data_IF_226726323483
#
_entry.id   IF_226726323483
#
_cell.length_a   1.000
_cell.length_b   1.000
_cell.length_c   1.000
_cell.angle_alpha   90.00
_cell.angle_beta   90.00
_cell.angle_gamma   90.00
#
_symmetry.space_group_name_H-M   'P 1'
#
loop_
_entity.id
_entity.type
_entity.pdbx_description
1 polymer ?
#
# COMPACT_ATOMS: atom_id res chain seq x y z
N UNK A 1 -57.91 -39.84 45.82
CA UNK A 1 -58.26 -39.74 44.60
C UNK A 1 -58.72 -38.35 44.07
N UNK A 2 -57.33 -37.77 43.32
CA UNK A 2 -57.14 -36.74 42.51
C UNK A 2 -56.20 -36.91 41.92
N UNK A 3 -56.31 -36.61 40.61
CA UNK A 3 -54.84 -36.61 39.61
C UNK A 3 -54.66 -34.82 39.36
N UNK A 4 -53.17 -34.58 39.79
CA UNK A 4 -52.65 -33.19 39.62
C UNK A 4 -52.76 -33.66 38.20
N UNK A 5 -52.77 -32.13 37.53
CA UNK A 5 -52.62 -31.91 36.24
C UNK A 5 -51.13 -31.34 36.44
N UNK A 6 -50.31 -31.50 35.16
CA UNK A 6 -49.20 -30.53 35.01
C UNK A 6 -49.50 -29.66 33.94
N UNK A 7 -49.56 -28.67 33.53
CA UNK A 7 -49.70 -27.91 32.56
C UNK A 7 -48.16 -27.49 32.07
N UNK A 8 -47.87 -27.91 31.21
CA UNK A 8 -46.56 -27.73 30.40
C UNK A 8 -46.45 -26.20 29.87
N UNK A 9 -45.76 -25.13 30.35
CA UNK A 9 -45.73 -24.22 29.59
C UNK A 9 -44.44 -23.98 28.43
N UNK A 10 -44.83 -23.90 27.30
CA UNK A 10 -44.25 -23.61 26.45
C UNK A 10 -43.66 -22.23 26.22
N UNK A 11 -42.39 -22.16 26.44
CA UNK A 11 -41.52 -20.56 26.15
C UNK A 11 -41.20 -20.54 24.45
N UNK A 12 -42.15 -20.08 23.70
CA UNK A 12 -41.37 -19.38 22.74
C UNK A 12 -40.27 -18.77 22.80
N UNK A 13 -39.19 -19.36 22.15
CA UNK A 13 -37.95 -18.31 22.36
C UNK A 13 -38.32 -18.00 20.63
N UNK A 14 -38.18 -16.90 20.50
CA UNK A 14 -38.53 -16.28 18.97
C UNK A 14 -36.84 -15.88 18.65
N UNK A 15 -36.39 -16.76 17.89
CA UNK A 15 -35.27 -16.50 17.14
C UNK A 15 -34.91 -14.97 16.55
N UNK A 16 -34.51 -14.26 17.16
CA UNK A 16 -34.58 -12.98 16.51
C UNK A 16 -33.42 -12.52 15.19
N UNK A 17 -34.14 -12.68 14.19
CA UNK A 17 -33.51 -12.77 13.12
C UNK A 17 -31.98 -11.52 13.37
N UNK A 18 -31.28 -11.59 13.37
CA UNK A 18 -30.05 -10.97 13.49
C UNK A 18 -30.70 -9.15 12.38
N UNK A 19 -30.68 -8.63 13.40
CA UNK A 19 -30.89 -7.49 11.99
C UNK A 19 -29.58 -7.22 11.54
N UNK A 20 -29.35 -7.28 9.91
CA UNK A 20 -28.24 -6.38 9.79
C UNK A 20 -27.49 -5.42 10.34
N UNK A 21 -26.41 -6.25 11.04
CA UNK A 21 -25.31 -4.78 11.85
C UNK A 21 -24.83 -3.57 10.93
N UNK A 22 -25.61 -2.17 11.27
CA UNK A 22 -25.06 -1.31 10.30
C UNK A 22 -23.80 -1.63 9.86
N UNK A 23 -23.62 -1.44 9.00
CA UNK A 23 -22.20 -1.03 8.40
C UNK A 23 -21.46 0.18 9.43
N UNK A 24 -20.12 -0.02 9.95
CA UNK A 24 -19.61 0.84 10.69
C UNK A 24 -19.30 2.16 9.36
N UNK A 25 -19.72 3.49 9.35
CA UNK A 25 -19.11 4.30 8.56
C UNK A 25 -18.03 4.21 8.19
N UNK A 26 -17.07 4.36 9.11
CA UNK A 26 -15.57 4.43 9.37
C UNK A 26 -14.56 3.15 8.63
N UNK A 27 -15.41 2.37 8.68
CA UNK A 27 -14.45 0.86 7.53
C UNK A 27 -14.88 1.32 6.49
N UNK A 28 -13.68 0.73 5.76
CA UNK A 28 -14.13 0.42 4.28
C UNK A 28 -14.64 -0.69 3.83
N UNK A 29 -15.24 -0.76 2.60
CA UNK A 29 -16.45 -1.60 2.39
C UNK A 29 -15.60 -2.74 2.16
N UNK A 30 -15.99 -4.32 2.39
CA UNK A 30 -15.47 -5.77 2.35
C UNK A 30 -15.66 -5.94 0.87
N UNK A 31 -15.64 -5.55 -0.06
CA UNK A 31 -16.41 -6.03 -1.82
C UNK A 31 -15.08 -5.78 -2.48
N UNK A 32 -13.56 -5.14 -2.03
CA UNK A 32 -12.68 -5.07 -2.37
C UNK A 32 -11.37 -5.53 -1.47
N UNK A 33 -10.65 -6.14 -1.52
CA UNK A 33 -9.57 -6.93 -0.88
C UNK A 33 -8.04 -7.20 -1.44
N UNK A 34 -7.07 -6.55 -0.77
CA UNK A 34 -5.94 -6.62 -1.26
C UNK A 34 -5.69 -7.63 -0.53
N UNK A 35 -4.40 -8.15 -2.00
CA UNK A 35 -3.53 -9.31 -1.47
C UNK A 35 -2.02 -9.01 -2.09
N UNK A 36 -2.02 -7.87 -2.44
CA UNK A 36 -0.22 -8.07 -2.85
C UNK A 36 0.01 -6.12 -3.24
N UNK A 37 0.84 -5.81 -3.13
CA UNK A 37 1.27 -4.06 -3.03
C UNK A 37 3.12 -4.61 -3.43
N UNK A 38 2.93 -3.89 -4.73
CA UNK A 38 4.34 -2.99 -4.92
C UNK A 38 4.53 -1.57 -4.51
N UNK A 39 5.49 -1.04 -3.94
CA UNK A 39 5.39 -0.19 -3.45
C UNK A 39 7.14 0.82 -3.67
N UNK A 40 7.31 1.36 -4.70
CA UNK A 40 8.33 1.55 -4.76
C UNK A 40 8.58 3.26 -4.48
N UNK A 41 9.71 3.95 -3.95
CA UNK A 41 9.61 5.24 -3.33
C UNK A 41 10.97 5.76 -3.90
N UNK A 42 11.37 7.21 -4.03
CA UNK A 42 11.99 8.03 -4.33
C UNK A 42 12.20 9.10 -3.24
N UNK A 43 12.95 8.67 -2.49
CA UNK A 43 13.76 9.46 -1.08
C UNK A 43 14.54 10.31 -1.41
N UNK A 44 14.19 11.75 -0.71
CA UNK A 44 14.99 12.89 -0.66
C UNK A 44 14.78 13.07 0.99
N UNK A 45 15.95 12.67 1.62
CA UNK A 45 16.12 13.08 3.13
C UNK A 45 16.45 14.57 3.33
N UNK A 46 17.13 14.84 2.44
CA UNK A 46 17.94 16.14 2.78
C UNK A 46 16.51 17.18 2.72
N UNK A 47 16.17 17.03 1.04
CA UNK A 47 14.48 17.65 0.81
C UNK A 47 13.54 17.90 1.32
N UNK A 48 13.76 16.62 1.89
CA UNK A 48 12.16 16.25 3.26
C UNK A 48 11.13 16.35 2.33
N UNK A 49 11.12 15.01 1.47
CA UNK A 49 9.92 14.84 0.17
C UNK A 49 10.49 13.44 -0.05
N UNK A 50 9.65 12.89 -0.73
CA UNK A 50 8.99 11.62 -1.10
C UNK A 50 8.08 11.69 -2.46
N UNK A 51 8.95 11.07 -3.51
CA UNK A 51 8.02 10.36 -4.54
C UNK A 51 7.55 8.97 -4.47
N UNK A 52 6.54 8.36 -5.49
CA UNK A 52 5.92 7.09 -5.28
C UNK A 52 5.54 6.51 -6.33
N UNK A 53 5.30 5.47 -6.09
CA UNK A 53 4.33 4.38 -7.28
C UNK A 53 3.45 3.60 -5.99
N UNK A 54 2.20 3.16 -6.37
CA UNK A 54 1.84 2.01 -5.91
C UNK A 54 0.91 1.46 -6.79
N UNK A 55 1.12 -0.17 -6.71
CA UNK A 55 -0.06 -1.06 -7.49
C UNK A 55 -0.23 -1.79 -6.27
N UNK A 56 -1.71 -1.89 -6.16
CA UNK A 56 -2.49 -2.85 -5.07
C UNK A 56 -3.24 -3.35 -5.90
N UNK A 57 -2.93 -5.15 -5.96
CA UNK A 57 -3.56 -6.29 -6.52
C UNK A 57 -4.56 -6.69 -5.63
N UNK A 58 -5.55 -6.93 -5.69
CA UNK A 58 -7.04 -6.35 -5.05
C UNK A 58 -7.81 -8.06 -5.66
N UNK A 59 -8.82 -8.68 -5.19
CA UNK A 59 -9.87 -9.73 -5.02
C UNK A 59 -11.28 -8.95 -4.88
N UNK A 60 -12.16 -9.11 -5.93
CA UNK A 60 -13.34 -8.14 -6.06
C UNK A 60 -14.44 -9.68 -5.36
N UNK A 61 -14.89 -9.40 -4.16
CA UNK A 61 -15.73 -10.41 -3.67
C UNK A 61 -17.57 -10.23 -3.75
N UNK A 62 -17.36 -8.68 -4.72
CA UNK A 62 -18.80 -8.68 -4.55
C UNK A 62 -18.63 -7.38 -6.10
N UNK A 63 -19.52 -7.64 -6.68
CA UNK A 63 -19.55 -7.18 -8.05
C UNK A 63 -20.00 -5.00 -7.79
N UNK A 64 -19.01 -4.20 -8.60
CA UNK A 64 -18.87 -2.72 -7.96
C UNK A 64 -18.02 -1.79 -8.83
N UNK A 65 -19.14 -0.52 -8.92
CA UNK A 65 -18.21 0.83 -9.78
C UNK A 65 -17.20 1.76 -9.45
N UNK A 66 -17.20 0.80 -7.64
CA UNK A 66 -16.27 2.18 -7.16
C UNK A 66 -15.22 1.19 -6.28
N UNK A 67 -13.86 2.00 -6.05
CA UNK A 67 -13.09 1.08 -5.14
C UNK A 67 -12.89 2.47 -4.11
N UNK A 68 -13.08 2.53 -2.46
CA UNK A 68 -12.53 3.07 -1.64
C UNK A 68 -11.65 3.03 -0.49
N UNK A 69 -10.51 3.50 -0.79
CA UNK A 69 -9.74 3.02 0.31
C UNK A 69 -8.82 4.33 0.81
N UNK A 70 -7.56 4.11 1.79
CA UNK A 70 -7.52 5.03 2.45
C UNK A 70 -6.12 5.83 1.99
N UNK A 71 -6.34 7.42 1.67
CA UNK A 71 -5.14 8.21 1.46
C UNK A 71 -5.24 9.12 2.57
N UNK A 72 -4.50 9.84 3.08
CA UNK A 72 -4.30 11.41 3.70
C UNK A 72 -4.20 12.15 3.47
N UNK A 73 -4.71 13.41 3.27
CA UNK A 73 -4.82 14.50 2.56
C UNK A 73 -3.61 15.13 2.15
N UNK A 74 -2.16 14.87 2.34
CA UNK A 74 -1.09 15.13 2.29
C UNK A 74 -0.64 14.45 1.55
N UNK A 75 -1.20 12.99 0.78
CA UNK A 75 -0.78 12.37 -0.42
C UNK A 75 -1.24 13.02 -1.75
N UNK A 76 -0.20 13.68 -2.43
CA UNK A 76 -0.66 14.82 -3.64
C UNK A 76 -0.32 13.32 -5.03
N UNK A 77 -1.46 13.14 -5.71
CA UNK A 77 -1.48 12.58 -6.82
C UNK A 77 -2.56 13.36 -8.13
N UNK A 78 -2.27 13.15 -9.40
CA UNK A 78 -3.43 13.62 -9.88
C UNK A 78 -4.28 12.32 -10.68
N UNK A 79 -5.37 12.72 -11.11
CA UNK A 79 -6.46 11.82 -11.08
C UNK A 79 -5.78 10.58 -12.37
N UNK A 80 -5.02 11.24 -13.57
CA UNK A 80 -4.68 10.81 -14.70
C UNK A 80 -3.49 9.69 -14.19
N UNK A 81 -3.09 9.92 -12.85
CA UNK A 81 -1.93 9.17 -12.15
C UNK A 81 -2.48 7.96 -11.81
N UNK A 82 -3.84 7.68 -11.91
CA UNK A 82 -4.67 6.50 -11.42
C UNK A 82 -5.25 5.69 -12.36
N UNK A 83 -4.89 4.54 -12.61
CA UNK A 83 -5.41 3.71 -13.27
C UNK A 83 -5.66 1.91 -12.08
N UNK A 84 -6.99 1.53 -13.44
CA UNK A 84 -7.64 0.45 -12.59
C UNK A 84 -7.31 -0.50 -13.77
N UNK A 85 -7.03 -1.57 -14.05
CA UNK A 85 -7.23 -2.85 -14.98
C UNK A 85 -7.16 -4.18 -14.58
N UNK A 86 -7.47 -5.07 -15.56
CA UNK A 86 -7.55 -6.46 -15.05
C UNK A 86 -6.31 -7.18 -14.77
N UNK A 87 -6.07 -8.32 -13.53
CA UNK A 87 -4.88 -8.48 -13.16
C UNK A 87 -4.77 -10.23 -13.77
N UNK A 88 -4.07 -10.74 -14.57
CA UNK A 88 -4.25 -11.70 -14.78
C UNK A 88 -5.33 -12.77 -15.48
N UNK A 89 -6.15 -12.19 -16.74
CA UNK A 89 -7.12 -12.71 -17.03
C UNK A 89 -7.26 -14.13 -17.37
N UNK A 90 -8.23 -15.23 -17.08
CA UNK A 90 -8.09 -16.53 -17.42
C UNK A 90 -8.26 -16.59 -19.47
N UNK A 91 -7.58 -17.77 -19.79
CA UNK A 91 -7.48 -18.21 -21.29
C UNK A 91 -9.46 -17.78 -21.46
N UNK A 92 -9.33 -16.65 -22.54
CA UNK A 92 -10.49 -16.81 -23.44
C UNK A 92 -11.33 -15.41 -22.82
N UNK A 93 -10.87 -14.54 -21.43
CA UNK A 93 -10.96 -13.95 -21.27
C UNK A 93 -10.43 -12.32 -21.98
N UNK A 94 -11.39 -11.20 -22.28
CA UNK A 94 -11.02 -9.84 -22.86
C UNK A 94 -9.40 -9.62 -22.43
N UNK A 95 -8.47 -9.72 -23.09
CA UNK A 95 -6.96 -9.88 -22.76
C UNK A 95 -6.72 -8.75 -21.60
N UNK A 96 -7.15 -7.61 -21.65
CA UNK A 96 -7.01 -6.44 -20.80
C UNK A 96 -8.11 -5.55 -20.75
N UNK A 97 -9.06 -5.45 -19.55
CA UNK A 97 -9.46 -4.23 -19.69
C UNK A 97 -9.10 -2.72 -18.80
N UNK A 98 -8.96 -1.78 -19.41
CA UNK A 98 -8.65 -1.09 -18.27
C UNK A 98 -10.16 -0.17 -18.27
N UNK A 99 -10.34 0.09 -17.12
CA UNK A 99 -11.46 1.10 -16.62
C UNK A 99 -10.65 2.45 -16.40
N UNK A 100 -11.55 3.09 -16.98
CA UNK A 100 -11.04 5.06 -16.91
C UNK A 100 -11.55 5.15 -15.45
N UNK A 101 -10.65 5.82 -14.65
CA UNK A 101 -11.23 6.59 -13.27
C UNK A 101 -11.65 7.64 -13.92
N UNK A 102 -13.40 7.87 -13.68
CA UNK A 102 -13.96 9.15 -13.90
C UNK A 102 -14.36 9.88 -13.07
N UNK A 103 -13.88 9.56 -11.69
CA UNK A 103 -13.77 10.69 -10.62
C UNK A 103 -13.25 10.22 -9.62
N UNK A 104 -12.20 11.13 -8.47
CA UNK A 104 -11.97 10.86 -7.42
C UNK A 104 -12.76 11.37 -6.52
N UNK A 105 -13.05 10.97 -5.53
CA UNK A 105 -13.68 11.72 -4.39
C UNK A 105 -12.96 11.67 -3.17
N UNK A 106 -12.65 12.59 -2.47
CA UNK A 106 -11.66 12.47 -1.51
C UNK A 106 -12.20 12.87 0.09
N UNK A 107 -11.91 12.45 1.22
CA UNK A 107 -12.97 12.69 2.09
C UNK A 107 -11.86 12.83 3.39
N UNK A 108 -11.17 13.91 3.86
CA UNK A 108 -10.51 14.35 4.32
C UNK A 108 -10.51 13.93 6.02
N UNK A 109 -11.73 14.01 6.07
CA UNK A 109 -12.30 13.66 7.86
C UNK A 109 -11.73 12.54 8.07
N UNK A 110 -12.22 11.42 7.16
CA UNK A 110 -11.78 10.05 7.23
C UNK A 110 -10.50 9.48 6.29
N UNK A 111 -9.50 10.41 5.92
CA UNK A 111 -8.40 10.02 4.99
C UNK A 111 -8.61 8.42 4.12
N UNK A 112 -10.08 8.68 3.96
CA UNK A 112 -10.10 7.83 2.05
C UNK A 112 -10.54 8.82 0.82
N UNK A 113 -10.24 7.96 0.35
CA UNK A 113 -10.30 8.61 -1.57
C UNK A 113 -11.43 7.22 -1.98
N UNK A 114 -12.58 7.73 -3.01
CA UNK A 114 -13.45 6.78 -3.93
C UNK A 114 -12.88 6.75 -5.14
N UNK A 115 -12.35 5.75 -5.69
CA UNK A 115 -11.98 5.70 -7.26
C UNK A 115 -13.91 5.22 -7.82
N UNK A 116 -14.21 6.12 -8.67
CA UNK A 116 -15.29 5.98 -9.89
C UNK A 116 -14.75 5.37 -10.85
N UNK A 117 -15.76 4.47 -10.99
CA UNK A 117 -15.19 3.44 -12.62
C UNK A 117 -15.95 3.77 -13.75
N UNK A 118 -15.82 3.72 -14.72
CA UNK A 118 -15.92 3.35 -16.08
C UNK A 118 -16.78 2.45 -16.32
N UNK A 119 -16.78 1.27 -15.57
CA UNK A 119 -17.10 0.04 -15.91
C UNK A 119 -17.29 -0.95 -14.21
N UNK A 120 -17.94 -1.28 -14.03
CA UNK A 120 -18.00 -2.88 -12.73
C UNK A 120 -16.88 -3.21 -12.54
N UNK A 121 -16.51 -3.69 -11.53
CA UNK A 121 -14.88 -4.73 -11.16
C UNK A 121 -16.26 -6.08 -10.66
N UNK A 122 -15.95 -6.69 -11.80
CA UNK A 122 -16.65 -8.51 -11.09
C UNK A 122 -16.29 -9.43 -10.28
N UNK A 123 -17.24 -9.55 -9.55
CA UNK A 123 -17.01 -10.55 -8.18
C UNK A 123 -16.38 -12.31 -8.76
N UNK A 124 -15.10 -12.33 -8.26
CA UNK A 124 -14.02 -13.35 -8.66
C UNK A 124 -13.38 -12.90 -9.32
N UNK A 125 -12.72 -11.86 -9.31
CA UNK A 125 -11.79 -11.37 -10.80
C UNK A 125 -10.74 -10.72 -9.47
N UNK A 126 -9.38 -10.84 -10.08
CA UNK A 126 -8.57 -9.63 -9.65
C UNK A 126 -8.24 -8.49 -10.74
N UNK A 127 -7.85 -7.56 -10.18
CA UNK A 127 -7.65 -6.10 -10.45
C UNK A 127 -6.03 -5.62 -10.07
N UNK A 128 -5.49 -4.79 -10.77
CA UNK A 128 -4.42 -3.94 -10.35
C UNK A 128 -5.03 -2.29 -10.10
N UNK A 129 -4.95 -1.76 -9.24
CA UNK A 129 -4.95 -0.11 -8.52
C UNK A 129 -3.68 0.27 -8.65
N UNK A 130 -3.43 1.11 -9.66
CA UNK A 130 -2.12 1.73 -9.54
C UNK A 130 -1.81 3.10 -9.63
N UNK A 131 -1.51 3.62 -8.88
CA UNK A 131 -1.03 4.86 -8.66
C UNK A 131 -0.05 4.91 -9.09
N UNK A 132 0.18 5.59 -10.29
CA UNK A 132 1.77 5.76 -11.51
C UNK A 132 2.65 6.64 -10.52
N UNK A 133 2.07 7.69 -9.72
CA UNK A 133 2.73 8.87 -9.45
C UNK A 133 2.01 9.47 -8.13
N UNK A 134 2.74 9.55 -6.44
CA UNK A 134 2.22 10.63 -5.82
C UNK A 134 3.16 11.22 -5.00
N UNK A 135 2.86 11.87 -4.63
CA UNK A 135 4.24 12.86 -3.71
C UNK A 135 3.84 13.00 -1.90
N UNK A 136 4.88 13.28 -1.16
CA UNK A 136 4.30 14.20 -0.31
C UNK A 136 5.62 13.97 0.45
N UNK A 137 5.36 15.56 1.37
CA UNK A 137 6.65 15.97 2.37
C UNK A 137 7.09 15.11 3.56
N UNK A 138 8.24 14.65 4.05
CA UNK A 138 8.55 13.79 4.86
C UNK A 138 8.64 15.19 5.76
N UNK A 139 7.30 14.89 7.02
CA UNK A 139 7.35 15.99 8.24
C UNK A 139 7.82 15.28 9.12
N UNK A 140 8.18 16.32 10.73
CA UNK A 140 8.55 16.08 11.74
C UNK A 140 7.68 15.11 12.37
N UNK A 141 6.35 15.10 12.30
CA UNK A 141 5.26 14.46 13.13
C UNK A 141 5.73 13.17 12.96
N UNK A 142 5.71 12.32 14.18
CA UNK A 142 5.81 11.03 14.41
C UNK A 142 5.02 9.40 14.01
N UNK A 143 4.36 9.79 12.28
CA UNK A 143 3.43 9.58 11.83
C UNK A 143 3.63 9.19 10.44
N UNK A 144 3.26 8.45 9.70
CA UNK A 144 3.43 8.01 8.45
C UNK A 144 4.99 8.21 8.14
N UNK A 145 5.47 8.21 6.94
CA UNK A 145 6.90 8.44 6.59
C UNK A 145 6.92 10.06 6.90
N UNK A 146 7.82 9.61 7.88
CA UNK A 146 8.70 11.29 8.52
C UNK A 146 9.89 11.54 8.67
N UNK A 147 10.11 12.32 9.03
CA UNK A 147 11.91 12.93 9.18
C UNK A 147 11.64 12.78 10.96
N UNK A 148 12.99 12.07 10.96
CA UNK A 148 14.19 12.58 12.50
C UNK A 148 15.16 12.63 12.49
N UNK A 149 16.08 13.57 13.68
CA UNK A 149 17.09 13.92 13.47
C UNK A 149 17.70 13.48 14.86
N UNK A 150 19.18 13.52 15.09
CA UNK A 150 19.80 13.07 16.28
C UNK A 150 21.01 14.21 15.90
N UNK A 151 21.90 14.23 17.28
CA UNK A 151 23.08 15.11 17.20
C UNK A 151 24.04 14.15 16.95
N UNK A 152 25.08 14.56 16.27
CA UNK A 152 26.42 13.47 16.40
C UNK A 152 27.17 15.01 16.48
N UNK A 153 28.11 15.22 17.62
CA UNK A 153 28.57 16.08 18.02
C UNK A 153 28.26 17.43 17.86
N UNK A 154 28.66 18.23 17.00
CA UNK A 154 27.99 19.70 16.50
C UNK A 154 27.39 19.21 15.67
N UNK A 155 26.90 18.23 15.12
CA UNK A 155 26.49 18.32 13.50
C UNK A 155 24.76 17.39 14.08
N UNK A 156 23.70 18.32 13.02
CA UNK A 156 22.23 17.87 13.16
C UNK A 156 22.78 16.77 12.29
N UNK A 157 22.39 15.44 12.01
CA UNK A 157 22.10 14.27 11.59
C UNK A 157 20.74 13.97 10.55
N UNK A 158 19.78 13.99 9.97
CA UNK A 158 18.81 13.54 9.71
C UNK A 158 18.93 12.16 8.93
N UNK A 159 17.56 11.94 9.06
CA UNK A 159 16.88 10.35 8.71
C UNK A 159 15.69 10.22 8.29
N UNK A 160 15.05 9.42 7.83
CA UNK A 160 13.30 8.99 7.45
C UNK A 160 13.17 7.93 7.88
N UNK A 161 12.05 7.26 8.47
CA UNK A 161 11.46 6.30 8.76
C UNK A 161 9.85 6.29 9.55
N UNK A 162 9.67 5.14 9.02
CA UNK A 162 8.08 4.94 9.37
C UNK A 162 7.59 4.75 10.47
N UNK A 163 6.34 5.44 10.87
CA UNK A 163 5.69 4.64 12.31
C UNK A 163 4.20 4.41 11.88
N UNK A 164 3.47 3.58 11.41
CA UNK A 164 2.35 2.93 10.89
C UNK A 164 1.11 3.01 11.48
N UNK A 165 1.65 2.76 13.22
CA UNK A 165 0.84 2.28 14.10
C UNK A 165 -0.10 3.36 14.40
N UNK A 166 -1.62 3.56 14.86
CA UNK A 166 -2.52 2.00 14.08
C UNK A 166 -2.41 2.51 13.06
N UNK A 167 -2.85 3.33 12.34
CA UNK A 167 -3.33 4.38 11.17
C UNK A 167 -3.06 5.27 10.51
N UNK A 168 -1.88 4.99 10.33
CA UNK A 168 -0.92 5.71 9.79
C UNK A 168 0.02 5.07 8.75
N UNK A 169 -0.01 3.88 8.02
CA UNK A 169 0.31 4.03 6.50
C UNK A 169 -0.58 4.67 5.32
N UNK A 170 -1.65 4.98 5.38
CA UNK A 170 -2.39 5.64 4.68
C UNK A 170 -1.77 7.56 4.40
N UNK A 171 -0.87 7.88 5.40
CA UNK A 171 -0.31 8.66 5.66
C UNK A 171 0.79 8.81 4.62
N UNK A 172 1.70 7.50 4.28
CA UNK A 172 3.06 7.42 3.38
C UNK A 172 2.67 6.66 2.21
N UNK A 173 1.91 6.22 1.90
CA UNK A 173 0.62 5.54 0.48
C UNK A 173 -0.77 5.19 0.39
N UNK A 174 -1.45 5.28 -0.50
CA UNK A 174 -2.89 5.05 -1.21
C UNK A 174 -2.31 3.20 -0.71
N UNK A 175 -3.76 3.14 0.14
CA UNK A 175 -3.56 1.75 1.17
C UNK A 175 -4.89 1.52 1.66
N UNK A 176 -5.02 -0.03 1.93
CA UNK A 176 -6.54 -0.15 2.73
C UNK A 176 -6.25 -0.64 4.13
N UNK A 177 -5.71 0.69 4.79
CA UNK A 177 -5.11 0.86 6.05
C UNK A 177 -6.07 0.25 7.29
N UNK A 178 -6.74 -1.09 7.26
CA UNK A 178 -7.12 -1.50 8.34
C UNK A 178 -6.76 -2.66 8.53
N UNK A 179 -6.54 -3.10 10.06
CA UNK A 179 -5.84 -4.96 10.30
C UNK A 179 -6.16 -5.99 9.60
N UNK A 180 -7.35 -5.67 9.33
CA UNK A 180 -8.14 -6.69 8.60
C UNK A 180 -7.92 -7.12 7.09
N UNK A 181 -7.22 -6.16 6.38
CA UNK A 181 -6.88 -6.24 5.37
C UNK A 181 -5.27 -6.90 5.08
N UNK A 182 -4.63 -7.75 5.24
CA UNK A 182 -3.47 -8.72 4.63
C UNK A 182 -3.50 -8.91 4.01
N UNK A 183 -2.22 -8.41 3.26
CA UNK A 183 -1.23 -8.65 1.86
C UNK A 183 0.34 -8.90 2.12
N UNK A 184 0.44 -8.90 0.67
CA UNK A 184 2.32 -9.27 0.68
C UNK A 184 2.73 -7.99 0.57
N UNK A 185 3.84 -7.66 0.99
CA UNK A 185 4.45 -6.30 0.21
C UNK A 185 5.97 -6.66 -0.30
N UNK A 186 6.28 -5.99 -1.74
CA UNK A 186 7.48 -5.86 -2.40
C UNK A 186 7.85 -4.21 -2.36
N UNK A 187 8.83 -4.10 -1.82
CA UNK A 187 9.42 -2.61 -1.66
C UNK A 187 10.47 -2.38 -2.27
N UNK A 188 10.31 -1.34 -2.67
CA UNK A 188 11.80 -1.17 -3.67
C UNK A 188 11.89 0.70 -2.81
N UNK A 189 13.50 1.22 -2.77
CA UNK A 189 13.31 2.09 -2.27
C UNK A 189 14.44 3.19 -3.03
N UNK A 190 14.38 4.16 -3.77
CA UNK A 190 15.61 4.47 -4.18
C UNK A 190 15.86 6.21 -3.65
N UNK A 191 17.10 6.20 -3.16
CA UNK A 191 17.79 7.40 -2.30
C UNK A 191 19.16 7.48 -2.60
N UNK A 192 20.11 8.60 -1.94
CA UNK A 192 20.90 9.35 -2.72
C UNK A 192 21.95 7.96 -1.64
N UNK A 193 23.05 7.73 -2.49
CA UNK A 193 23.96 6.53 -2.22
C UNK A 193 24.43 6.79 -0.91
N UNK A 194 24.66 7.66 -0.08
CA UNK A 194 25.15 8.17 1.45
C UNK A 194 24.16 7.31 2.50
N UNK A 195 23.08 7.06 2.23
CA UNK A 195 21.98 6.70 2.96
C UNK A 195 21.90 4.88 2.70
N UNK A 196 21.98 4.73 3.75
CA UNK A 196 21.13 2.83 3.74
C UNK A 196 19.98 2.83 3.69
N UNK A 197 19.12 2.04 3.07
CA UNK A 197 17.95 1.57 3.84
C UNK A 197 17.61 0.26 4.39
N UNK A 198 16.94 0.55 5.31
CA UNK A 198 16.06 -1.03 5.89
C UNK A 198 14.78 -1.32 5.81
N UNK A 199 14.18 -2.52 5.96
CA UNK A 199 13.14 -2.78 6.19
C UNK A 199 12.69 -3.84 6.69
N UNK A 200 11.28 -4.32 6.65
CA UNK A 200 11.14 -5.65 7.41
C UNK A 200 11.55 -6.98 6.54
N UNK A 201 11.82 -6.64 5.31
CA UNK A 201 12.66 -7.85 4.94
C UNK A 201 14.45 -8.06 4.34
N UNK A 202 14.80 -8.67 4.02
CA UNK A 202 16.26 -8.60 3.46
C UNK A 202 16.06 -7.91 2.69
N UNK A 203 17.04 -7.15 1.76
CA UNK A 203 17.25 -6.38 0.68
C UNK A 203 18.24 -6.20 0.12
N UNK A 204 18.96 -5.78 -0.75
CA UNK A 204 20.01 -5.97 -1.62
C UNK A 204 19.75 -4.43 -2.36
N UNK A 205 20.72 -3.57 -2.34
CA UNK A 205 20.84 -2.64 -2.93
C UNK A 205 21.59 -2.49 -3.97
N UNK A 206 21.71 -1.94 -5.18
CA UNK A 206 22.60 -1.84 -6.58
C UNK A 206 21.97 -0.26 -7.32
N UNK A 207 22.99 0.25 -7.61
CA UNK A 207 23.03 1.62 -8.07
C UNK A 207 21.97 1.78 -9.22
N UNK A 208 21.28 2.55 -9.22
CA UNK A 208 20.27 3.36 -10.22
C UNK A 208 20.16 2.79 -11.62
N UNK A 209 21.46 3.12 -11.98
CA UNK A 209 21.35 2.90 -13.63
C UNK A 209 21.54 0.81 -14.06
N UNK A 210 22.33 0.26 -13.14
CA UNK A 210 21.77 -1.42 -12.78
C UNK A 210 20.40 -1.82 -12.89
N UNK A 211 19.83 -1.30 -12.07
CA UNK A 211 18.34 -1.62 -11.77
C UNK A 211 17.78 -1.44 -12.87
N UNK A 212 17.86 0.36 -13.20
CA UNK A 212 16.74 0.47 -15.07
C UNK A 212 17.42 -0.46 -15.89
N UNK A 213 18.32 -0.22 -16.22
CA UNK A 213 18.81 -1.51 -17.02
C UNK A 213 18.69 -3.18 -16.79
N UNK A 214 18.71 -4.09 -15.87
CA UNK A 214 17.91 -5.08 -15.19
C UNK A 214 16.76 -5.40 -15.10
N UNK A 215 15.20 -4.13 -15.36
CA UNK A 215 14.46 -3.91 -15.93
C UNK A 215 14.01 -4.38 -17.40
N UNK A 216 14.85 -3.84 -18.43
CA UNK A 216 14.78 -3.80 -19.61
C UNK A 216 14.56 -5.54 -19.64
N UNK A 217 15.42 -6.30 -19.22
CA UNK A 217 15.81 -7.47 -19.63
C UNK A 217 15.11 -8.72 -18.51
N UNK A 218 14.28 -8.51 -18.33
CA UNK A 218 13.40 -9.43 -17.27
C UNK A 218 12.19 -9.96 -18.15
N UNK A 219 11.39 -9.13 -19.39
CA UNK A 219 9.94 -10.10 -19.07
C UNK A 219 9.32 -9.48 -20.96
N UNK A 220 9.48 -10.63 -21.60
CA UNK A 220 8.08 -11.08 -22.72
C UNK A 220 6.85 -10.96 -22.29
N UNK A 221 7.03 -10.82 -21.36
CA UNK A 221 5.18 -10.51 -20.09
C UNK A 221 5.25 -9.25 -19.86
N UNK A 222 3.83 -8.44 -20.42
CA UNK A 222 3.98 -6.88 -20.26
C UNK A 222 3.58 -6.64 -18.67
N UNK A 223 5.03 -6.50 -17.97
CA UNK A 223 5.21 -6.04 -16.62
C UNK A 223 5.24 -4.86 -16.64
N UNK A 224 4.02 -3.95 -16.03
CA UNK A 224 3.80 -2.92 -16.19
C UNK A 224 4.40 -2.01 -14.99
N UNK A 225 4.80 -2.67 -14.14
CA UNK A 225 5.87 -2.40 -12.47
C UNK A 225 7.24 -2.18 -12.86
N UNK A 226 7.89 -2.59 -14.13
CA UNK A 226 9.29 -2.48 -14.71
C UNK A 226 9.26 -0.47 -15.50
N UNK A 227 8.60 -0.72 -16.22
CA UNK A 227 7.96 0.60 -16.74
C UNK A 227 8.10 2.05 -15.71
N UNK A 228 7.12 1.70 -14.84
CA UNK A 228 6.79 2.79 -13.38
C UNK A 228 8.06 2.99 -12.74
N UNK A 229 9.13 1.96 -12.53
CA UNK A 229 10.48 2.17 -11.96
C UNK A 229 11.06 3.15 -12.68
N UNK A 230 11.54 2.78 -13.46
CA UNK A 230 12.23 3.39 -14.78
C UNK A 230 11.34 4.99 -14.69
N UNK A 231 10.51 4.96 -14.33
CA UNK A 231 9.72 6.76 -14.88
C UNK A 231 9.64 7.38 -13.56
N UNK A 232 9.78 6.62 -12.32
CA UNK A 232 10.12 7.53 -11.08
C UNK A 232 11.96 7.86 -11.20
N UNK A 233 12.56 6.42 -11.57
CA UNK A 233 14.16 7.12 -11.79
C UNK A 233 14.57 8.29 -12.32
N UNK A 234 13.58 8.89 -13.34
CA UNK A 234 14.23 9.51 -14.46
C UNK A 234 14.92 10.56 -14.27
N UNK A 235 14.64 11.04 -13.42
CA UNK A 235 15.21 12.26 -12.92
C UNK A 235 15.99 12.98 -12.44
N UNK A 236 16.45 11.12 -11.70
CA UNK A 236 17.72 11.22 -10.38
C UNK A 236 19.16 11.07 -11.46
N UNK A 237 19.95 11.45 -10.55
CA UNK A 237 21.47 11.19 -10.89
C UNK A 237 21.88 9.76 -10.84
N UNK A 238 22.01 8.69 -11.43
CA UNK A 238 22.10 7.09 -11.66
C UNK A 238 23.14 7.07 -10.77
N UNK A 239 24.15 8.14 -10.64
CA UNK A 239 25.78 7.40 -10.41
C UNK A 239 25.74 7.82 -8.76
N UNK A 240 24.80 9.13 -8.18
CA UNK A 240 24.58 9.56 -6.77
C UNK A 240 23.50 8.35 -6.06
N UNK A 241 22.84 7.83 -6.69
CA UNK A 241 21.68 6.91 -6.39
C UNK A 241 21.76 5.28 -6.20
N UNK A 242 21.76 4.94 -4.97
CA UNK A 242 21.23 3.38 -5.08
C UNK A 242 19.79 2.85 -5.18
N UNK A 243 19.30 2.09 -5.41
CA UNK A 243 18.10 1.58 -5.09
C UNK A 243 18.22 0.39 -4.63
N UNK A 244 17.46 -0.02 -3.48
CA UNK A 244 17.58 -0.93 -2.63
C UNK A 244 15.72 -1.83 -2.88
N UNK A 245 15.96 -3.34 -3.09
CA UNK A 245 14.89 -4.05 -3.17
C UNK A 245 14.68 -5.11 -2.33
N UNK A 246 13.98 -5.19 -1.81
CA UNK A 246 13.51 -6.05 -0.73
C UNK A 246 12.64 -7.47 -1.07
N UNK A 247 13.12 -8.53 -0.58
CA UNK A 247 12.18 -9.73 -0.39
C UNK A 247 10.72 -9.59 -0.10
N UNK A 248 9.83 -10.34 -0.84
CA UNK A 248 8.26 -10.01 -0.60
C UNK A 248 7.95 -10.43 0.51
N UNK A 249 7.02 -9.54 1.51
CA UNK A 249 6.88 -10.13 2.82
C UNK A 249 5.78 -11.28 3.23
N UNK A 250 5.94 -11.93 4.22
CA UNK A 250 4.74 -12.56 4.27
C UNK A 250 2.97 -11.54 4.27
N UNK A 251 2.14 -12.22 4.18
CA UNK A 251 0.86 -11.49 4.31
C UNK A 251 0.47 -10.85 5.71
N UNK A 252 0.71 -9.22 6.00
CA UNK A 252 1.14 -8.75 7.09
C UNK A 252 -0.29 -7.25 6.52
N UNK A 253 -1.00 -7.28 7.94
CA UNK A 253 -1.34 -5.86 7.71
C UNK A 253 -0.39 -5.05 7.70
N UNK A 254 -0.76 -3.23 6.89
CA UNK A 254 -0.13 -2.23 6.64
C UNK A 254 0.86 -1.56 7.45
N UNK A 255 -0.18 -1.93 9.08
CA UNK A 255 0.70 -1.25 10.25
C UNK A 255 2.09 -1.81 11.10
N UNK A 256 2.33 -2.98 9.86
CA UNK A 256 3.67 -3.82 10.23
C UNK A 256 4.88 -3.31 9.69
N UNK A 257 4.58 -2.46 8.17
CA UNK A 257 5.40 -2.31 7.17
C UNK A 257 6.21 -1.49 7.96
N UNK A 258 7.64 -1.52 7.96
CA UNK A 258 8.61 -0.53 8.01
C UNK A 258 9.42 -0.42 7.29
N UNK A 259 9.78 0.82 7.22
CA UNK A 259 11.18 1.54 6.32
C UNK A 259 12.17 2.61 6.98
N UNK A 260 13.64 2.50 6.92
CA UNK A 260 14.37 3.22 7.25
C UNK A 260 15.05 3.77 6.46
N UNK A 261 15.54 5.14 6.26
CA UNK A 261 16.48 5.50 5.26
C UNK A 261 17.62 6.04 5.81
N UNK A 262 18.64 6.16 6.13
CA UNK A 262 19.59 6.23 6.94
C UNK A 262 21.32 5.79 7.20
N UNK A 263 21.62 7.09 7.70
CA UNK A 263 23.46 6.70 7.61
C UNK A 263 23.82 6.33 9.00
N UNK A 264 23.17 5.01 9.76
CA UNK A 264 23.83 4.44 10.64
C UNK A 264 24.70 3.38 10.29
N UNK A 265 25.46 3.36 11.33
CA UNK A 265 26.27 2.01 11.00
C UNK A 265 26.04 1.41 11.83
N UNK A 266 26.24 -0.08 11.30
CA UNK A 266 25.89 -1.90 11.77
C UNK A 266 26.82 -2.34 12.58
N UNK A 267 26.44 -3.03 13.29
CA UNK A 267 27.60 -3.82 13.96
C UNK A 267 26.42 -5.16 13.28
N UNK A 268 27.52 -6.24 12.95
CA UNK A 268 26.82 -7.44 12.55
C UNK A 268 27.54 -8.51 13.22
N UNK A 269 27.15 -8.95 14.03
CA UNK A 269 27.70 -10.53 14.93
C UNK A 269 27.71 -11.27 14.19
N UNK A 270 28.79 -12.20 14.32
CA UNK A 270 29.29 -13.39 13.26
C UNK A 270 28.07 -14.24 14.13
N UNK A 271 27.82 -15.29 12.45
CA UNK A 271 26.29 -16.15 12.70
C UNK A 271 27.09 -16.96 13.07
N UNK A 272 26.52 -18.19 14.75
CA UNK A 272 27.30 -18.80 14.89
C UNK A 272 27.16 -20.46 14.57
#
# INVERSE_FOLDING_TARGET
>A
MSPWSWLAVVVLVAARAASPEAADPYRLPASVVPFRYNVLLQVDVDGGRYRGVAQIYVNVLADTDSVTLHAAPRLRFQSSAVAVQRYKPRAGERPVVRYSVVAIDGRDADETVTLYLSAPLERGKHYVITFSEFDADLGSEPAGFHLASYRDGLSTRRFAMTSFKPTHARKAFPCFDEPGFRARFEVKIACHRRFAVRSSMPGEAAAAAATAAAVVHRDGVQDHGGDLLRDLLRDLDPEDTTVTSFDTTVPMPTYLLAWVVSDFANLTLPTR
#
